data_IF_791845175422
#
_entry.id   IF_791845175422
#
_cell.length_a   1.000
_cell.length_b   1.000
_cell.length_c   1.000
_cell.angle_alpha   90.00
_cell.angle_beta   90.00
_cell.angle_gamma   90.00
#
_symmetry.space_group_name_H-M   'P 1'
#
loop_
_entity.id
_entity.type
_entity.pdbx_description
1 polymer ?
#
# COMPACT_ATOMS: atom_id res chain seq x y z
N UNK A 1 11.74 -17.49 -14.40
CA UNK A 1 10.59 -16.15 -13.69
C UNK A 1 10.51 -14.92 -14.25
N UNK A 2 9.29 -14.37 -14.68
CA UNK A 2 8.63 -13.11 -15.30
C UNK A 2 9.51 -12.35 -14.03
N UNK A 3 9.88 -10.89 -14.37
CA UNK A 3 10.46 -9.73 -13.36
C UNK A 3 9.10 -9.75 -12.29
N UNK A 4 9.80 -9.00 -11.27
CA UNK A 4 8.52 -8.35 -10.63
C UNK A 4 8.45 -7.35 -10.83
N UNK A 5 6.80 -7.09 -11.19
CA UNK A 5 6.15 -5.52 -11.53
C UNK A 5 5.81 -4.83 -9.83
N UNK A 6 5.39 -3.65 -10.01
CA UNK A 6 5.68 -2.82 -9.19
C UNK A 6 3.55 -2.20 -9.65
N UNK A 7 2.84 -2.45 -8.58
CA UNK A 7 1.37 -2.05 -8.39
C UNK A 7 1.50 -0.81 -7.50
N UNK A 8 1.29 0.22 -8.05
CA UNK A 8 1.18 1.84 -7.32
C UNK A 8 -0.29 1.96 -7.02
N UNK A 9 -0.65 2.19 -5.77
CA UNK A 9 -2.26 2.21 -5.77
C UNK A 9 -2.60 3.72 -5.55
N UNK A 10 -3.21 4.51 -6.55
CA UNK A 10 -3.28 5.66 -6.72
C UNK A 10 -4.58 6.04 -7.13
N UNK A 11 -5.80 5.37 -6.64
CA UNK A 11 -6.96 5.82 -6.85
C UNK A 11 -7.63 6.10 -5.10
N UNK A 12 -7.13 6.50 -4.49
CA UNK A 12 -7.31 6.98 -3.00
C UNK A 12 -8.24 8.49 -3.12
N UNK A 13 -8.67 8.63 -2.50
CA UNK A 13 -9.30 10.05 -2.58
C UNK A 13 -8.77 11.29 -1.62
N UNK A 14 -7.89 10.48 -1.04
CA UNK A 14 -6.84 11.43 0.32
C UNK A 14 -8.08 12.65 1.19
N UNK A 15 -9.03 12.25 1.37
CA UNK A 15 -10.08 12.18 2.24
C UNK A 15 -9.28 13.46 3.25
N UNK A 16 -8.44 13.03 3.74
CA UNK A 16 -8.21 14.00 5.15
C UNK A 16 -7.36 14.73 4.68
N UNK A 17 -6.58 14.72 3.46
CA UNK A 17 -5.58 16.31 2.97
C UNK A 17 -6.54 17.10 2.53
N UNK A 18 -7.58 17.07 1.92
CA UNK A 18 -8.23 18.24 0.99
C UNK A 18 -7.71 18.27 -0.53
N UNK A 19 -7.20 17.46 -1.33
CA UNK A 19 -7.02 17.59 -2.54
C UNK A 19 -6.47 16.35 -3.30
N UNK A 20 -6.23 16.37 -4.27
CA UNK A 20 -4.98 15.47 -4.74
C UNK A 20 -4.01 15.57 -3.88
N UNK A 21 -3.39 14.53 -3.21
CA UNK A 21 -2.74 14.75 -2.44
C UNK A 21 -1.08 14.00 -3.25
N UNK A 22 -1.72 12.98 -4.08
CA UNK A 22 -0.39 11.95 -4.86
C UNK A 22 0.03 13.14 -5.69
N UNK A 23 -0.43 14.28 -6.76
CA UNK A 23 0.14 15.30 -6.84
C UNK A 23 1.07 16.59 -6.73
N UNK A 24 1.16 16.31 -5.11
CA UNK A 24 1.41 17.35 -4.20
C UNK A 24 2.97 17.53 -3.84
N UNK A 25 4.16 18.57 -4.54
CA UNK A 25 5.21 18.69 -4.22
C UNK A 25 5.90 18.34 -3.24
N UNK A 26 6.78 17.41 -2.47
CA UNK A 26 7.52 17.52 -1.44
C UNK A 26 9.27 17.54 -1.96
N UNK A 27 9.67 17.19 -3.20
CA UNK A 27 10.94 17.71 -3.75
C UNK A 27 11.41 18.91 -4.17
N UNK A 28 12.86 18.94 -4.09
CA UNK A 28 13.52 20.60 -4.59
C UNK A 28 12.64 20.93 -6.15
N UNK A 29 12.52 19.84 -6.84
CA UNK A 29 12.18 20.16 -8.44
C UNK A 29 11.01 19.34 -9.18
N UNK A 30 10.00 19.70 -7.77
CA UNK A 30 8.84 19.32 -7.82
C UNK A 30 8.33 17.72 -7.93
N UNK A 31 9.05 17.08 -7.00
CA UNK A 31 9.34 15.95 -6.96
C UNK A 31 7.77 15.15 -5.79
N UNK A 32 7.12 14.14 -6.36
CA UNK A 32 5.95 13.71 -5.17
C UNK A 32 6.41 12.78 -4.83
N UNK A 33 6.05 12.15 -3.58
CA UNK A 33 6.26 11.15 -2.64
C UNK A 33 6.52 9.90 -3.56
N UNK A 34 5.63 9.64 -4.44
CA UNK A 34 5.67 8.32 -5.33
C UNK A 34 7.17 8.62 -6.02
N UNK A 35 7.50 9.60 -6.58
CA UNK A 35 8.65 9.49 -7.35
C UNK A 35 9.99 8.74 -6.79
N UNK A 36 10.13 9.12 -5.00
CA UNK A 36 10.91 8.87 -4.68
C UNK A 36 10.67 7.23 -4.65
N UNK A 37 9.85 6.90 -4.32
CA UNK A 37 9.37 5.18 -4.66
C UNK A 37 9.43 4.71 -5.27
N UNK A 38 9.34 4.95 -6.83
CA UNK A 38 9.73 4.46 -7.90
C UNK A 38 10.73 4.65 -8.42
N UNK A 39 12.19 5.65 -8.00
CA UNK A 39 13.11 5.84 -8.10
C UNK A 39 13.63 4.12 -7.24
N UNK A 40 13.55 4.23 -6.06
CA UNK A 40 14.23 3.25 -5.24
C UNK A 40 13.72 2.18 -5.84
N UNK A 41 12.64 2.16 -6.38
CA UNK A 41 11.70 0.99 -7.07
C UNK A 41 12.78 0.23 -8.10
N UNK A 42 13.10 1.36 -9.25
CA UNK A 42 14.05 1.20 -10.56
C UNK A 42 15.35 0.35 -9.89
N UNK A 43 15.96 1.63 -8.96
CA UNK A 43 17.23 0.84 -8.31
C UNK A 43 17.04 -0.25 -7.90
N UNK A 44 16.77 -1.02 -7.31
CA UNK A 44 16.06 -2.38 -6.66
C UNK A 44 16.05 -3.26 -7.90
N UNK A 45 15.51 -2.89 -8.95
CA UNK A 45 15.32 -3.73 -10.32
C UNK A 45 13.92 -4.10 -10.65
N UNK A 46 13.08 -3.17 -10.22
CA UNK A 46 11.72 -3.03 -11.30
C UNK A 46 11.50 -2.68 -12.49
N UNK A 47 11.27 -2.79 -13.56
CA UNK A 47 11.38 -2.14 -14.80
C UNK A 47 9.77 -1.84 -15.37
N UNK A 48 9.26 -2.59 -14.53
CA UNK A 48 7.30 -2.46 -15.04
C UNK A 48 6.52 -1.83 -14.08
N UNK A 49 5.96 -0.62 -14.21
CA UNK A 49 5.13 0.00 -12.80
C UNK A 49 3.55 -0.03 -13.83
N UNK A 50 2.56 -0.61 -12.70
CA UNK A 50 1.19 -0.48 -13.03
C UNK A 50 0.71 0.45 -12.26
N UNK A 51 -0.20 1.62 -12.49
CA UNK A 51 -0.89 2.91 -11.68
C UNK A 51 -2.38 2.16 -11.57
N UNK A 52 -2.98 2.13 -10.35
CA UNK A 52 -4.29 1.42 -10.41
C UNK A 52 -4.69 3.13 -10.20
N UNK A 53 -5.57 3.90 -10.70
CA UNK A 53 -5.90 5.42 -10.68
C UNK A 53 -7.47 5.33 -11.21
N UNK A 54 -7.84 5.92 -11.44
CA UNK A 54 -9.68 6.12 -11.79
C UNK A 54 -9.21 7.21 -12.78
N UNK A 55 -10.23 6.90 -13.52
CA UNK A 55 -10.01 7.42 -15.22
C UNK A 55 -10.44 8.86 -14.90
N UNK A 56 -11.60 9.46 -14.07
CA UNK A 56 -11.37 11.20 -14.12
C UNK A 56 -10.23 12.15 -13.82
N UNK A 57 -8.77 10.83 -13.18
CA UNK A 57 -7.60 11.71 -12.96
C UNK A 57 -6.47 11.54 -13.78
N UNK A 58 -6.86 10.36 -14.93
CA UNK A 58 -5.81 9.87 -15.84
C UNK A 58 -4.78 11.04 -16.46
N UNK A 59 -5.81 12.00 -17.14
CA UNK A 59 -5.22 12.61 -17.80
C UNK A 59 -3.85 13.85 -16.89
N UNK A 60 -4.73 14.17 -15.55
CA UNK A 60 -3.92 15.08 -14.73
C UNK A 60 -2.77 14.09 -14.13
N UNK A 61 -2.98 12.89 -13.74
CA UNK A 61 -2.17 12.06 -13.15
C UNK A 61 -0.56 11.33 -13.85
N UNK A 62 -1.39 11.44 -15.58
CA UNK A 62 0.06 11.56 -16.31
C UNK A 62 0.42 12.00 -16.83
N UNK A 63 0.09 13.51 -17.04
CA UNK A 63 0.90 14.98 -17.00
C UNK A 63 2.03 14.92 -16.25
N UNK A 64 1.56 14.34 -14.41
CA UNK A 64 2.18 14.93 -13.48
C UNK A 64 3.43 14.04 -12.97
N UNK A 65 2.53 12.73 -13.35
CA UNK A 65 4.14 11.65 -12.78
C UNK A 65 4.09 10.42 -14.15
N UNK A 66 2.90 10.39 -15.30
CA UNK A 66 3.42 9.00 -15.65
C UNK A 66 4.18 9.60 -16.61
N UNK A 67 4.19 10.52 -17.37
CA UNK A 67 5.09 11.06 -18.98
C UNK A 67 6.53 11.24 -18.37
N UNK A 68 7.15 11.12 -17.22
CA UNK A 68 8.49 11.27 -16.78
C UNK A 68 8.85 10.17 -16.35
N UNK A 69 8.13 9.43 -15.67
CA UNK A 69 8.26 7.98 -15.51
C UNK A 69 8.13 6.86 -16.40
N UNK A 70 7.27 6.96 -17.67
CA UNK A 70 7.54 6.23 -19.13
C UNK A 70 8.83 6.81 -20.03
N UNK A 71 9.56 7.42 -19.39
CA UNK A 71 10.95 7.74 -19.94
C UNK A 71 12.11 6.83 -19.15
N UNK A 72 11.73 5.82 -18.48
CA UNK A 72 12.73 5.09 -17.60
C UNK A 72 12.52 3.97 -17.06
N UNK A 73 10.86 3.70 -17.20
CA UNK A 73 10.09 2.61 -16.96
C UNK A 73 9.11 1.94 -17.76
N UNK A 74 8.73 0.91 -17.82
CA UNK A 74 7.51 0.39 -18.71
C UNK A 74 6.17 1.00 -17.78
N UNK A 75 5.65 2.01 -18.11
CA UNK A 75 4.13 2.27 -17.73
C UNK A 75 3.21 1.68 -18.24
N UNK A 76 1.98 1.09 -17.21
CA UNK A 76 0.84 0.93 -17.58
C UNK A 76 -0.20 1.40 -16.70
N UNK A 77 -1.66 1.52 -16.96
CA UNK A 77 -2.59 1.78 -16.18
C UNK A 77 -3.78 1.20 -15.86
N UNK A 78 -4.09 0.69 -14.65
CA UNK A 78 -5.69 -0.15 -14.60
C UNK A 78 -5.95 1.11 -13.44
N UNK A 79 -7.55 0.53 -13.77
CA UNK A 79 -8.77 2.07 -13.60
C UNK A 79 -9.59 0.98 -12.43
N UNK A 80 -9.17 1.56 -11.13
CA UNK A 80 -10.64 0.91 -10.27
C UNK A 80 -11.94 1.97 -10.28
N UNK A 81 -12.71 1.19 -10.74
CA UNK A 81 -13.74 1.97 -10.91
C UNK A 81 -15.03 1.02 -9.51
N UNK A 82 -16.23 1.99 -9.34
CA UNK A 82 -17.14 1.45 -8.61
C UNK A 82 -18.17 0.40 -9.21
N UNK A 83 -18.10 0.38 -10.39
CA UNK A 83 -18.81 -0.71 -10.84
C UNK A 83 -18.16 -1.87 -11.77
N UNK A 84 -16.93 -1.85 -11.22
CA UNK A 84 -16.49 -3.17 -11.92
C UNK A 84 -16.76 -4.11 -10.45
N UNK A 85 -18.04 -4.80 -10.45
CA UNK A 85 -18.17 -6.11 -9.73
C UNK A 85 -18.63 -7.44 -10.20
N UNK A 86 -18.50 -8.33 -9.20
CA UNK A 86 -18.94 -9.71 -10.08
C UNK A 86 -20.62 -9.64 -10.42
N UNK A 87 -21.23 -10.24 -11.43
CA UNK A 87 -22.06 -10.60 -11.93
C UNK A 87 -23.15 -11.15 -10.93
N UNK A 88 -24.21 -10.05 -10.50
CA UNK A 88 -25.22 -10.38 -9.41
C UNK A 88 -25.39 -9.24 -8.50
N UNK A 89 -24.35 -8.22 -8.46
CA UNK A 89 -23.59 -6.89 -7.42
C UNK A 89 -24.18 -5.61 -8.52
N UNK A 90 -24.74 -4.81 -7.37
CA UNK A 90 -24.67 -3.54 -8.26
C UNK A 90 -24.45 -2.76 -7.00
N UNK A 91 -23.63 -1.23 -7.59
CA UNK A 91 -23.41 -0.10 -7.31
C UNK A 91 -24.41 0.33 -5.82
N UNK A 92 -24.32 0.29 -4.58
CA UNK A 92 -25.74 0.50 -3.32
C UNK A 92 -25.88 2.21 -3.40
N UNK A 93 -26.97 2.73 -3.75
CA UNK A 93 -27.35 4.51 -3.94
C UNK A 93 -26.80 5.19 -2.84
N UNK A 94 -25.87 6.13 -3.50
CA UNK A 94 -25.23 7.12 -2.43
C UNK A 94 -23.60 6.33 -2.11
N UNK A 95 -23.08 5.59 -2.54
CA UNK A 95 -21.95 4.93 -2.16
C UNK A 95 -20.96 5.50 -3.41
N UNK A 96 -20.00 6.62 -2.90
CA UNK A 96 -18.89 7.07 -3.49
C UNK A 96 -17.21 6.45 -3.46
N UNK A 97 -17.75 5.83 -1.86
CA UNK A 97 -16.08 4.99 -1.55
C UNK A 97 -15.46 4.34 -2.18
N UNK A 98 -14.45 4.22 -2.66
CA UNK A 98 -13.82 2.72 -3.58
C UNK A 98 -13.98 1.59 -2.83
N UNK A 99 -14.00 0.42 -3.93
CA UNK A 99 -14.28 -1.29 -2.37
C UNK A 99 -12.63 -1.71 -1.62
N UNK A 100 -11.51 -0.29 -1.43
CA UNK A 100 -10.75 -0.79 -0.76
C UNK A 100 -9.62 -1.30 -1.80
N UNK A 101 -8.48 -1.90 -0.96
CA UNK A 101 -7.17 -2.01 -1.28
C UNK A 101 -7.15 -3.22 -2.29
N UNK A 102 -7.52 -3.95 -1.74
CA UNK A 102 -7.76 -5.64 -2.47
C UNK A 102 -8.17 -5.58 -3.31
N UNK A 103 -9.63 -4.43 -4.02
CA UNK A 103 -10.11 -4.29 -5.04
C UNK A 103 -9.30 -3.79 -6.24
N UNK A 104 -8.40 -2.64 -5.63
CA UNK A 104 -7.66 -1.83 -5.95
C UNK A 104 -6.68 -2.40 -6.61
N UNK A 105 -6.14 -3.44 -6.29
CA UNK A 105 -5.20 -4.73 -6.83
C UNK A 105 -5.57 -5.36 -7.96
N UNK A 106 -6.92 -5.97 -7.13
CA UNK A 106 -8.13 -6.92 -8.28
C UNK A 106 -7.53 -6.21 -9.89
N UNK A 107 -8.23 -4.64 -9.70
CA UNK A 107 -8.75 -3.93 -10.83
C UNK A 107 -6.81 -4.10 -11.92
N UNK A 108 -5.64 -4.07 -11.49
CA UNK A 108 -4.73 -4.42 -12.17
C UNK A 108 -4.71 -5.84 -12.72
N UNK A 109 -5.32 -6.85 -12.55
CA UNK A 109 -5.06 -8.63 -12.75
C UNK A 109 -4.66 -9.11 -13.94
N UNK A 110 -5.08 -8.25 -14.88
CA UNK A 110 -4.98 -8.34 -16.60
C UNK A 110 -3.59 -7.73 -16.66
N UNK A 111 -2.87 -6.95 -16.39
CA UNK A 111 -1.43 -6.44 -16.64
C UNK A 111 -0.37 -7.29 -16.08
N UNK A 112 -0.60 -8.23 -15.08
CA UNK A 112 0.08 -9.03 -14.07
C UNK A 112 -0.06 -10.53 -14.66
N UNK A 113 1.53 -11.16 -15.00
CA UNK A 113 1.69 -12.45 -15.15
C UNK A 113 2.83 -12.65 -14.48
N UNK A 114 3.25 -12.08 -13.21
CA UNK A 114 4.09 -13.19 -12.59
C UNK A 114 3.97 -12.22 -11.09
N UNK A 115 5.17 -12.63 -10.54
CA UNK A 115 5.05 -11.75 -8.87
C UNK A 115 4.89 -10.44 -9.31
N UNK A 116 4.22 -9.98 -8.07
CA UNK A 116 4.52 -8.63 -8.04
C UNK A 116 4.32 -8.08 -6.17
N UNK A 117 4.95 -6.40 -6.56
CA UNK A 117 4.67 -5.64 -5.17
C UNK A 117 3.87 -5.16 -5.47
N UNK A 118 2.86 -4.15 -4.48
CA UNK A 118 2.43 -3.81 -4.18
C UNK A 118 2.72 -2.44 -3.34
N UNK A 119 2.53 -1.00 -3.67
CA UNK A 119 2.58 0.27 -2.61
C UNK A 119 1.52 0.96 -2.82
N UNK A 120 1.37 2.38 -1.91
CA UNK A 120 0.69 3.03 -1.99
C UNK A 120 1.69 4.37 -2.72
N UNK A 121 0.53 4.88 -3.13
CA UNK A 121 0.99 5.88 -4.26
C UNK A 121 1.74 7.14 -3.14
N UNK A 122 0.96 7.16 -1.62
CA UNK A 122 1.22 8.52 -1.25
C UNK A 122 1.83 8.50 -0.16
N UNK A 123 2.92 7.01 0.37
CA UNK A 123 4.57 6.75 0.80
C UNK A 123 5.25 6.71 0.35
N UNK A 124 6.51 7.26 1.16
CA UNK A 124 7.94 7.14 1.26
C UNK A 124 8.39 5.54 1.98
N UNK A 125 8.70 4.72 1.48
CA UNK A 125 9.19 3.31 2.00
C UNK A 125 11.00 3.43 2.08
N UNK A 126 11.87 3.93 1.08
CA UNK A 126 13.08 3.57 1.23
C UNK A 126 13.41 3.06 0.36
N UNK A 127 15.06 2.71 0.36
CA UNK A 127 15.62 2.30 -0.91
C UNK A 127 15.98 0.83 -0.80
N UNK A 128 16.48 0.43 0.55
CA UNK A 128 16.22 -1.01 0.99
C UNK A 128 14.89 -1.86 1.09
N UNK A 129 13.71 -0.94 1.83
CA UNK A 129 13.03 -1.62 1.35
C UNK A 129 12.23 -2.44 -0.44
N UNK A 130 12.36 -1.21 -0.72
CA UNK A 130 12.52 -1.61 -2.55
C UNK A 130 13.08 -2.89 -2.97
N UNK A 131 14.48 -2.89 -2.20
CA UNK A 131 15.42 -3.83 -2.63
C UNK A 131 15.36 -5.54 -2.30
N UNK A 132 14.93 -5.47 -0.36
CA UNK A 132 14.40 -6.57 -0.22
C UNK A 132 13.39 -7.30 -0.51
N UNK A 133 12.46 -6.86 -0.88
CA UNK A 133 10.73 -7.07 -1.53
C UNK A 133 11.20 -7.56 -2.84
N UNK A 134 12.12 -6.89 -4.07
CA UNK A 134 12.38 -7.21 -5.29
C UNK A 134 13.37 -8.72 -5.22
N UNK A 135 14.30 -9.05 -4.34
CA UNK A 135 15.34 -9.62 -4.31
C UNK A 135 14.80 -10.83 -3.80
N UNK A 136 13.42 -10.98 -3.12
CA UNK A 136 12.56 -12.00 -2.55
C UNK A 136 11.89 -12.88 -3.43
N UNK A 137 11.32 -11.49 -4.15
CA UNK A 137 9.82 -11.86 -5.42
C UNK A 137 10.97 -12.52 -6.74
N UNK A 138 12.01 -12.06 -6.97
CA UNK A 138 12.66 -12.29 -7.84
C UNK A 138 13.32 -14.00 -7.64
N UNK A 139 13.51 -14.60 -6.64
CA UNK A 139 14.36 -15.66 -6.12
C UNK A 139 13.23 -16.66 -5.78
N UNK A 140 11.74 -15.83 -5.09
CA UNK A 140 10.79 -17.01 -4.35
C UNK A 140 9.40 -17.36 -5.42
N UNK A 141 9.05 -18.53 -5.47
CA UNK A 141 7.99 -18.39 -6.08
C UNK A 141 6.40 -19.32 -5.12
N UNK A 142 5.37 -19.12 -5.82
CA UNK A 142 4.18 -20.08 -5.60
C UNK A 142 4.16 -21.72 -5.54
N UNK A 143 4.18 -22.40 -4.41
CA UNK A 143 4.46 -23.72 -4.50
C UNK A 143 2.94 -24.44 -4.13
N UNK A 144 2.88 -25.27 -3.58
CA UNK A 144 1.69 -26.12 -3.01
C UNK A 144 1.25 -25.60 -2.03
N UNK A 145 2.54 -24.75 -1.30
CA UNK A 145 1.41 -23.35 -0.31
C UNK A 145 2.14 -21.87 -1.07
N UNK A 146 1.18 -20.80 -0.99
CA UNK A 146 1.68 -19.31 -1.66
C UNK A 146 2.99 -19.19 -0.88
N UNK A 147 3.86 -18.52 -1.69
CA UNK A 147 4.57 -17.68 -0.95
C UNK A 147 4.91 -16.22 -1.00
N UNK A 148 4.83 -15.81 -0.19
CA UNK A 148 4.56 -14.53 0.08
C UNK A 148 5.50 -13.62 0.65
N UNK A 149 4.97 -12.65 0.59
CA UNK A 149 5.86 -11.51 1.46
C UNK A 149 5.50 -10.00 1.88
N UNK A 150 5.94 -9.35 3.28
CA UNK A 150 5.67 -8.01 3.34
C UNK A 150 7.18 -7.59 3.91
N UNK A 151 6.75 -6.16 3.67
CA UNK A 151 8.25 -5.05 4.47
C UNK A 151 7.27 -4.70 5.60
N UNK A 152 8.12 -4.75 6.71
CA UNK A 152 7.07 -4.09 8.16
C UNK A 152 8.44 -2.87 8.44
N UNK A 153 7.29 -2.42 8.90
CA UNK A 153 7.64 -0.91 9.90
C UNK A 153 7.19 -0.70 11.47
N UNK A 154 8.09 0.13 12.06
CA UNK A 154 7.79 -0.17 13.68
C UNK A 154 6.47 0.85 13.63
N UNK A 155 5.67 0.83 14.44
CA UNK A 155 4.24 1.20 14.68
C UNK A 155 5.18 2.74 14.90
N UNK A 156 5.65 2.69 16.15
CA UNK A 156 6.03 4.13 16.63
C UNK A 156 6.71 5.07 15.71
N UNK A 157 6.69 4.26 14.67
CA UNK A 157 7.88 5.10 12.80
C UNK A 157 6.66 5.83 12.32
N UNK A 158 5.52 4.76 12.45
CA UNK A 158 4.54 5.15 11.21
C UNK A 158 3.07 6.32 11.76
N UNK A 159 3.00 6.54 13.01
CA UNK A 159 2.47 7.60 13.74
C UNK A 159 2.20 9.08 13.40
N UNK A 160 1.38 9.47 13.77
CA UNK A 160 1.45 11.02 13.55
C UNK A 160 0.95 11.82 14.70
N UNK A 161 1.41 12.84 14.67
CA UNK A 161 1.47 13.88 15.90
C UNK A 161 0.06 14.71 15.51
N UNK A 162 -0.40 14.47 14.20
CA UNK A 162 -1.45 15.43 14.09
C UNK A 162 -3.00 15.14 13.78
N UNK A 163 -3.01 13.19 14.29
CA UNK A 163 -4.14 13.16 14.71
C UNK A 163 -4.20 11.32 14.47
N UNK A 164 -5.51 10.75 14.15
CA UNK A 164 -5.10 8.93 14.34
C UNK A 164 -4.94 8.55 12.76
N UNK A 165 -3.97 7.46 13.07
CA UNK A 165 -3.96 6.21 11.55
C UNK A 165 -4.68 5.35 11.62
N UNK A 166 -4.69 4.87 10.18
CA UNK A 166 -4.94 3.60 10.18
C UNK A 166 -3.54 2.46 9.81
N UNK A 167 -3.23 1.68 10.51
CA UNK A 167 -2.17 0.22 10.20
C UNK A 167 -2.66 -0.75 10.40
N UNK A 168 -2.27 -2.18 9.81
CA UNK A 168 -2.01 -3.20 9.77
C UNK A 168 -1.38 -3.90 10.88
N UNK A 169 -1.69 -4.05 11.88
CA UNK A 169 -0.80 -4.42 12.97
C UNK A 169 -0.25 -5.73 12.68
N UNK A 170 0.84 -6.28 13.38
CA UNK A 170 0.95 -7.72 12.45
C UNK A 170 1.50 -8.75 13.85
N UNK A 171 1.31 -9.41 13.41
CA UNK A 171 1.57 -10.64 14.95
C UNK A 171 2.95 -11.29 14.22
N UNK A 172 3.72 -11.90 14.45
CA UNK A 172 5.09 -12.72 13.71
C UNK A 172 5.17 -13.83 14.56
N UNK A 173 5.22 -14.87 13.76
CA UNK A 173 5.46 -16.16 14.21
C UNK A 173 7.39 -16.59 14.76
N UNK A 174 7.78 -17.15 15.64
CA UNK A 174 9.32 -17.19 15.93
C UNK A 174 10.04 -17.67 14.94
N UNK A 175 9.41 -18.41 13.60
CA UNK A 175 10.50 -18.44 12.45
C UNK A 175 10.40 -17.07 11.68
N UNK A 176 9.73 -16.01 11.70
CA UNK A 176 9.84 -14.64 11.15
C UNK A 176 8.63 -14.85 9.92
N UNK A 177 7.95 -15.66 10.09
CA UNK A 177 6.70 -15.31 8.95
C UNK A 177 5.67 -14.56 10.12
N UNK A 178 4.72 -14.27 9.02
CA UNK A 178 3.13 -13.65 9.76
C UNK A 178 2.43 -14.54 9.80
N UNK A 179 1.95 -14.19 11.35
CA UNK A 179 0.96 -14.79 11.96
C UNK A 179 -0.40 -14.37 11.84
N UNK A 180 -0.36 -12.92 11.88
CA UNK A 180 -1.84 -12.55 11.81
C UNK A 180 -1.77 -10.82 11.19
N UNK A 181 -2.80 -10.05 10.89
CA UNK A 181 -2.56 -8.96 10.34
C UNK A 181 -3.58 -8.35 10.84
N UNK A 182 -4.24 -7.49 11.48
CA UNK A 182 -5.27 -6.70 11.44
C UNK A 182 -5.60 -5.07 11.57
N UNK A 183 -5.75 -4.73 10.31
CA UNK A 183 -6.26 -3.21 9.86
C UNK A 183 -6.83 -2.77 11.28
N UNK A 184 -6.24 -1.95 11.98
CA UNK A 184 -6.50 -0.98 13.01
C UNK A 184 -7.08 0.36 12.41
N UNK A 185 -8.04 0.92 12.68
CA UNK A 185 -8.32 2.02 11.57
C UNK A 185 -8.26 3.36 12.14
N UNK A 186 -8.06 3.14 13.59
CA UNK A 186 -8.10 4.58 14.54
C UNK A 186 -6.85 4.40 15.50
N UNK A 187 -5.66 4.57 15.36
CA UNK A 187 -4.58 4.90 16.23
C UNK A 187 -3.84 6.15 16.39
N UNK A 188 -3.97 6.12 17.34
CA UNK A 188 -3.47 7.84 18.06
C UNK A 188 -2.34 7.48 18.71
N UNK A 189 -1.75 8.68 19.05
CA UNK A 189 -0.17 8.96 20.39
C UNK A 189 -1.07 9.59 21.32
N UNK A 190 -0.48 9.44 22.38
CA UNK A 190 -0.83 9.94 23.74
C UNK A 190 0.03 9.90 24.51
N UNK A 191 0.15 10.62 26.00
CA UNK A 191 1.27 10.52 26.59
C UNK A 191 1.93 9.57 27.06
N UNK A 192 1.34 8.70 27.24
CA UNK A 192 1.82 6.85 27.82
C UNK A 192 2.16 6.19 26.45
N UNK A 193 1.99 6.98 25.02
CA UNK A 193 2.59 5.68 24.15
C UNK A 193 1.71 5.90 23.38
N UNK A 194 0.96 4.44 22.49
CA UNK A 194 0.28 4.50 21.41
C UNK A 194 -1.16 3.51 21.60
N UNK A 195 -2.27 3.69 21.27
CA UNK A 195 -3.68 3.17 21.50
C UNK A 195 -4.49 3.22 20.15
N UNK A 196 -5.10 2.26 19.97
CA UNK A 196 -6.22 2.22 19.86
C UNK A 196 -7.32 2.27 20.20
N UNK A 197 -8.32 2.55 19.23
CA UNK A 197 -10.00 1.96 19.54
C UNK A 197 -10.72 1.50 18.12
N UNK A 198 -11.81 0.84 18.77
CA UNK A 198 -12.94 -0.15 17.19
C UNK A 198 -14.18 0.35 18.27
N UNK A 199 -14.56 1.40 19.26
CA UNK A 199 -15.82 1.81 19.71
C UNK A 199 -15.89 3.33 19.55
N UNK A 200 -14.96 3.87 18.53
CA UNK A 200 -15.10 5.40 18.72
C UNK A 200 -14.53 6.12 19.83
N UNK A 201 -13.73 5.37 20.41
CA UNK A 201 -13.23 6.05 21.66
C UNK A 201 -13.79 6.16 23.39
N UNK A 202 -14.97 4.66 23.15
CA UNK A 202 -15.60 4.49 23.68
C UNK A 202 -14.30 3.22 25.24
N UNK A 203 -13.68 2.50 23.94
CA UNK A 203 -12.60 1.76 25.21
C UNK A 203 -11.16 2.26 24.10
N UNK A 204 -10.19 2.06 24.67
CA UNK A 204 -8.69 2.16 24.28
C UNK A 204 -7.89 0.86 24.53
N UNK A 205 -6.97 0.27 23.98
CA UNK A 205 -6.18 -0.80 24.38
C UNK A 205 -4.55 -0.26 23.47
N UNK A 206 -3.82 -0.37 24.49
CA UNK A 206 -2.32 -0.16 24.26
C UNK A 206 -1.37 -1.02 22.59
N UNK A 207 -0.91 -0.49 22.32
CA UNK A 207 0.17 -1.44 21.48
C UNK A 207 1.55 -1.20 21.73
N UNK A 208 2.15 -1.92 21.53
CA UNK A 208 3.98 -1.94 21.62
C UNK A 208 4.32 -0.73 20.80
N UNK A 209 4.86 0.00 20.99
CA UNK A 209 5.97 0.84 20.31
C UNK A 209 6.67 0.25 19.21
N UNK A 210 7.13 -0.55 18.92
CA UNK A 210 7.69 -1.40 18.09
C UNK A 210 7.19 -2.85 17.59
N UNK A 211 5.30 -2.76 17.42
CA UNK A 211 4.62 -3.62 17.05
C UNK A 211 5.34 -3.64 15.59
N UNK A 212 5.31 -4.35 14.61
CA UNK A 212 5.45 -4.75 13.46
C UNK A 212 3.70 -4.09 12.62
N UNK A 213 4.19 -3.51 11.39
CA UNK A 213 3.08 -2.82 10.95
C UNK A 213 3.32 -2.73 9.79
N UNK A 214 2.07 -3.23 8.79
CA UNK A 214 2.39 -3.45 7.71
C UNK A 214 1.83 -1.82 7.17
N UNK A 215 2.19 -1.21 5.73
CA UNK A 215 2.15 -0.02 5.41
C UNK A 215 2.02 -0.36 3.74
N UNK A 216 1.09 -1.60 3.42
CA UNK A 216 0.76 -1.67 2.31
C UNK A 216 2.13 -2.15 1.58
N UNK A 217 3.51 -2.07 1.93
CA UNK A 217 4.40 -3.05 1.12
C UNK A 217 4.34 -4.69 1.48
N UNK A 218 3.31 -5.24 0.12
CA UNK A 218 3.39 -6.44 0.03
C UNK A 218 4.33 -7.02 -1.36
N UNK A 219 4.40 -8.69 -1.32
CA UNK A 219 5.16 -8.98 -2.34
C UNK A 219 3.84 -10.82 -2.33
N UNK A 220 3.37 -10.64 -3.45
CA UNK A 220 2.89 -11.74 -4.28
C UNK A 220 3.49 -12.38 -5.09
N UNK A 221 2.86 -13.67 -5.61
CA UNK A 221 2.54 -14.26 -6.90
C UNK A 221 1.42 -14.02 -7.52
N UNK A 222 1.29 -14.64 -8.36
CA UNK A 222 -0.01 -14.52 -9.29
C UNK A 222 -1.68 -15.19 -8.21
N UNK A 223 -0.97 -16.13 -7.65
CA UNK A 223 -1.97 -16.47 -6.99
C UNK A 223 -2.72 -16.02 -6.24
N UNK A 224 -2.49 -14.67 -5.33
CA UNK A 224 -2.99 -13.73 -4.84
C UNK A 224 -4.01 -13.19 -5.65
N UNK A 225 -4.16 -12.93 -7.05
CA UNK A 225 -5.07 -12.46 -7.37
C UNK A 225 -6.72 -13.42 -7.95
N UNK A 226 -6.11 -15.13 -7.99
CA UNK A 226 -7.27 -15.55 -8.27
C UNK A 226 -7.63 -15.61 -6.84
N UNK A 227 -7.23 -15.99 -5.67
CA UNK A 227 -7.81 -16.20 -4.66
C UNK A 227 -8.67 -15.02 -4.35
N UNK A 228 -8.55 -13.81 -4.43
CA UNK A 228 -8.87 -12.38 -4.06
C UNK A 228 -10.31 -12.50 -5.14
N UNK A 229 -9.73 -12.95 -6.42
CA UNK A 229 -10.95 -12.34 -7.51
C UNK A 229 -12.63 -13.13 -6.72
N UNK A 230 -11.89 -14.89 -6.59
CA UNK A 230 -12.60 -15.75 -6.06
C UNK A 230 -13.36 -15.66 -4.58
N UNK A 231 -13.12 -14.57 -3.93
CA UNK A 231 -13.43 -14.30 -2.81
C UNK A 231 -14.52 -13.20 -2.59
N UNK A 232 -14.42 -12.66 -3.70
CA UNK A 232 -14.55 -10.52 -3.47
C UNK A 232 -16.56 -10.76 -3.54
N UNK A 233 -16.90 -11.89 -4.28
CA UNK A 233 -18.45 -12.06 -4.29
C UNK A 233 -18.82 -12.60 -3.17
N UNK A 234 -18.04 -13.77 -2.37
CA UNK A 234 -18.65 -13.56 -1.56
C UNK A 234 -18.59 -12.81 -0.07
N UNK A 235 -17.40 -11.71 0.08
CA UNK A 235 -17.16 -10.98 0.45
C UNK A 235 -18.53 -9.56 0.60
N UNK A 236 -18.56 -9.23 -0.64
CA UNK A 236 -19.55 -8.48 -1.10
C UNK A 236 -20.99 -8.96 -0.26
N UNK A 237 -21.38 -10.06 -0.73
CA UNK A 237 -23.16 -10.49 0.24
C UNK A 237 -22.98 -10.57 1.65
N UNK A 238 -21.89 -10.86 2.40
CA UNK A 238 -21.54 -10.65 3.89
C UNK A 238 -21.75 -9.20 4.38
N UNK A 239 -21.32 -7.80 3.46
CA UNK A 239 -20.69 -6.74 4.18
C UNK A 239 -21.93 -5.83 3.59
N UNK A 240 -22.37 -5.83 2.16
CA UNK A 240 -23.13 -4.97 2.00
C UNK A 240 -24.50 -4.98 2.33
N UNK A 241 -25.21 -5.92 3.42
CA UNK A 241 -26.24 -5.60 3.72
C UNK A 241 -26.11 -4.82 5.24
N UNK A 242 -24.49 -4.88 5.93
CA UNK A 242 -23.91 -4.54 7.04
C UNK A 242 -23.75 -2.99 6.83
N UNK A 243 -22.94 -2.87 6.19
CA UNK A 243 -22.55 -1.44 5.82
C UNK A 243 -21.80 -1.63 4.28
N UNK A 244 -23.35 -0.68 3.60
CA UNK A 244 -23.15 -0.82 2.19
C UNK A 244 -22.19 0.54 1.36
N UNK A 245 -22.20 1.45 2.05
CA UNK A 245 -21.52 2.62 1.86
C UNK A 245 -20.07 3.02 2.39
N UNK A 246 -19.67 1.98 3.09
CA UNK A 246 -18.41 2.19 3.43
C UNK A 246 -17.71 1.01 3.78
N UNK A 247 -18.25 -0.43 3.31
CA UNK A 247 -17.38 -1.58 3.38
C UNK A 247 -16.20 -1.77 2.51
N UNK A 248 -15.10 -2.20 2.97
CA UNK A 248 -13.71 -2.01 2.18
C UNK A 248 -13.17 -3.34 2.56
N UNK A 249 -12.85 -3.92 1.09
CA UNK A 249 -12.28 -5.28 0.85
C UNK A 249 -10.68 -5.04 1.09
N UNK A 250 -10.13 -5.70 1.96
CA UNK A 250 -8.70 -4.89 2.11
C UNK A 250 -8.17 -6.02 2.30
N UNK A 251 -6.31 -5.79 1.44
CA UNK A 251 -5.53 -6.57 1.47
C UNK A 251 -5.37 -7.65 2.72
N UNK A 252 -5.15 -6.98 3.72
CA UNK A 252 -4.77 -7.94 4.84
C UNK A 252 -5.96 -9.14 5.41
N UNK A 253 -7.51 -9.00 4.91
CA UNK A 253 -8.48 -9.65 4.67
C UNK A 253 -7.94 -10.88 4.37
N UNK A 254 -7.61 -10.58 3.29
CA UNK A 254 -7.48 -12.03 1.99
C UNK A 254 -6.32 -12.84 2.61
N UNK A 255 -5.22 -12.14 2.98
CA UNK A 255 -3.99 -12.70 3.54
C UNK A 255 -4.15 -13.58 4.48
N UNK A 256 -4.90 -12.96 5.80
CA UNK A 256 -4.99 -13.12 6.88
C UNK A 256 -5.92 -14.65 6.42
N UNK A 257 -6.98 -14.53 5.99
CA UNK A 257 -8.10 -15.94 5.62
C UNK A 257 -7.06 -17.25 4.50
N UNK A 258 -6.20 -16.58 3.79
CA UNK A 258 -4.94 -18.02 3.05
C UNK A 258 -4.37 -18.18 4.61
N UNK A 259 -3.66 -17.41 5.06
CA UNK A 259 -2.99 -17.77 6.53
C UNK A 259 -3.81 -19.03 6.95
N UNK A 260 -4.97 -18.63 7.48
CA UNK A 260 -5.91 -19.39 8.74
C UNK A 260 -6.25 -21.02 7.79
N UNK A 261 -6.10 -21.05 6.31
CA UNK A 261 -6.98 -21.92 5.50
C UNK A 261 -5.42 -23.02 5.13
N UNK A 262 -4.35 -22.10 5.96
CA UNK A 262 -2.76 -23.01 5.43
C UNK A 262 -2.46 -22.69 4.05
N UNK A 263 -3.12 -22.11 3.25
CA UNK A 263 -3.12 -22.21 1.50
C UNK A 263 -1.54 -21.09 1.52
N UNK A 264 -1.07 -20.25 2.31
CA UNK A 264 -0.26 -18.97 2.15
C UNK A 264 0.54 -18.76 3.23
N UNK A 265 1.87 -19.11 3.22
CA UNK A 265 2.87 -17.95 3.97
C UNK A 265 3.17 -16.67 4.08
N UNK A 266 3.45 -15.90 4.75
CA UNK A 266 3.54 -14.71 4.36
C UNK A 266 4.89 -13.95 4.99
N UNK A 267 6.66 -14.17 4.57
CA UNK A 267 7.49 -13.69 5.29
C UNK A 267 7.66 -12.40 5.64
N UNK A 268 7.66 -12.09 7.06
CA UNK A 268 7.91 -10.80 7.35
C UNK A 268 9.54 -10.16 6.77
N UNK A 269 9.62 -8.95 6.12
CA UNK A 269 11.33 -8.74 5.90
C UNK A 269 11.46 -7.31 6.48
N UNK A 270 12.20 -6.88 6.80
CA UNK A 270 12.98 -6.10 7.52
C UNK A 270 13.70 -4.90 6.29
N UNK A 271 13.32 -3.61 6.90
CA UNK A 271 14.06 -2.69 6.48
C UNK A 271 14.63 -1.87 7.48
N UNK A 272 15.59 -1.05 7.03
CA UNK A 272 16.26 -0.03 8.51
C UNK A 272 15.62 1.18 8.00
N UNK A 273 15.06 1.49 6.66
CA UNK A 273 14.56 2.95 6.27
C UNK A 273 13.10 3.38 7.15
N UNK A 274 13.24 4.29 7.08
CA UNK A 274 12.10 4.72 8.11
C UNK A 274 11.52 5.36 6.99
N UNK A 275 10.22 4.80 7.56
CA UNK A 275 8.76 5.27 7.07
C UNK A 275 8.24 6.35 6.47
N UNK A 276 7.81 7.08 5.75
CA UNK A 276 7.55 8.88 5.94
C UNK A 276 5.95 8.46 5.01
N UNK A 277 4.82 9.26 5.48
CA UNK A 277 3.44 9.48 5.23
C UNK A 277 2.95 10.97 4.94
N UNK A 278 2.47 10.74 4.54
CA UNK A 278 1.56 12.37 4.44
C UNK A 278 -0.19 12.13 4.60
N UNK A 279 -0.71 11.99 5.57
CA UNK A 279 -1.72 11.38 6.06
C UNK A 279 -2.76 12.75 6.62
N UNK A 280 -1.62 13.57 7.17
CA UNK A 280 -2.36 15.07 7.31
C UNK A 280 -1.47 16.30 6.88
N UNK A 281 -2.67 17.43 5.95
CA UNK A 281 -1.77 17.74 5.48
C UNK A 281 -0.27 18.96 6.57
N UNK A 282 -0.69 18.79 7.46
CA UNK A 282 0.45 19.07 8.87
C UNK A 282 1.61 18.31 8.66
N UNK A 283 1.51 17.04 8.06
CA UNK A 283 2.84 16.18 8.64
C UNK A 283 3.71 16.71 6.46
N UNK A 284 3.20 17.10 5.66
CA UNK A 284 4.26 17.70 4.96
C UNK A 284 4.89 18.41 5.40
N UNK A 285 5.17 19.34 6.03
CA UNK A 285 6.56 19.59 6.13
C UNK A 285 8.00 18.36 6.66
N UNK A 286 7.52 17.69 7.52
CA UNK A 286 8.21 17.14 7.98
C UNK A 286 8.96 16.04 6.93
N UNK A 287 7.71 15.82 6.00
CA UNK A 287 8.12 14.51 5.06
C UNK A 287 9.40 15.62 4.09
N UNK A 288 8.92 16.77 3.66
CA UNK A 288 9.79 17.72 2.83
C UNK A 288 11.16 17.93 3.68
N UNK A 289 11.39 18.40 4.71
CA UNK A 289 12.78 17.84 5.48
C UNK A 289 13.24 16.78 5.11
N UNK A 290 12.61 15.85 5.67
CA UNK A 290 12.98 14.64 5.71
C UNK A 290 13.81 14.02 4.09
N UNK A 291 13.28 14.30 3.07
CA UNK A 291 13.36 14.42 1.80
C UNK A 291 14.47 15.39 1.46
N UNK A 292 14.87 16.12 2.12
CA UNK A 292 16.00 17.55 1.56
C UNK A 292 16.91 16.93 2.51
N UNK A 293 17.07 16.21 3.44
CA UNK A 293 18.14 15.82 3.78
C UNK A 293 18.83 14.68 3.48
N UNK A 294 17.70 13.90 2.89
CA UNK A 294 18.04 12.46 2.28
C UNK A 294 18.83 12.96 0.89
N UNK A 295 18.30 14.14 0.34
CA UNK A 295 19.13 14.85 -0.89
C UNK A 295 20.88 15.14 -0.05
N UNK A 296 20.96 15.82 0.51
CA UNK A 296 21.75 16.84 1.24
C UNK A 296 23.09 15.67 1.81
N UNK A 297 22.48 14.22 1.96
CA UNK A 297 23.51 13.13 2.39
C UNK A 297 23.61 11.97 1.16
N UNK A 298 23.39 12.78 -0.43
CA UNK A 298 23.72 11.82 -1.29
C UNK A 298 22.74 10.75 -1.75
N UNK A 299 21.49 10.46 -0.98
CA UNK A 299 20.58 9.14 -1.58
C UNK A 299 20.22 9.68 -2.63
N UNK A 300 19.78 10.86 -3.10
CA UNK A 300 18.78 11.02 -3.71
C UNK A 300 19.72 12.07 -4.79
N UNK A 301 19.74 12.58 -6.06
CA UNK A 301 20.11 13.49 -6.90
C UNK A 301 18.66 14.56 -6.63
N UNK A 302 19.19 15.60 -7.23
CA UNK A 302 18.55 16.54 -6.94
C UNK A 302 17.43 16.40 -7.94
N UNK A 303 17.70 15.95 -9.24
CA UNK A 303 16.46 15.63 -10.49
C UNK A 303 17.02 13.65 -10.10
N UNK A 304 15.64 13.20 -9.83
CA UNK A 304 15.44 11.80 -10.11
C UNK A 304 15.20 11.53 -11.26
N UNK A 305 15.51 12.00 -12.03
CA UNK A 305 14.53 11.14 -13.65
C UNK A 305 15.98 11.94 -14.83
N UNK A 306 16.52 12.38 -14.38
CA UNK A 306 18.09 13.23 -15.77
C UNK A 306 18.76 11.76 -15.26
#
# INVERSE_FOLDING_TARGET
>A
MNKPVLVVMAAGMGSRYGGMKQIDPVGPNGQVIVDYSLYDARRAGFETVIFVIKHEIEEAFKKAIGDRVAKVMNVKYAFQQLDELPAGFSIPEGRVKPWGTCHAVLAAKDLIDGPFAVVNADDYYGPEAFQVIYDYLSTHADGTVYDYCMVSYLLKNTVSENGSVARGVCVANADGTLHSVTERTHIEKYEGGIHYTEDGGASWHDLPLDAPVSMNLWGFGRSFLDEAERRFAGWLTENLEQNPLKCEYFLPLVISELIDEGKATVKILHSRDKWFGVTYREDKPTVVAAIAQKTQDGLYPEDLWN
#
